data_IF_960162771670
#
_entry.id   IF_960162771670
#
_cell.length_a   1.000
_cell.length_b   1.000
_cell.length_c   1.000
_cell.angle_alpha   90.00
_cell.angle_beta   90.00
_cell.angle_gamma   90.00
#
_symmetry.space_group_name_H-M   'P 1'
#
loop_
_entity.id
_entity.type
_entity.pdbx_description
1 polymer ?
#
# COMPACT_ATOMS: atom_id res chain seq x y z
N UNK A 1 -2.50 -27.00 -26.56
CA UNK A 1 -1.43 -26.97 -25.96
C UNK A 1 -2.18 -25.98 -25.36
N UNK A 2 -2.32 -26.69 -23.73
CA UNK A 2 -3.21 -25.77 -22.68
C UNK A 2 -2.50 -24.29 -22.76
N UNK A 3 -3.05 -22.99 -22.59
CA UNK A 3 -2.97 -22.05 -22.87
C UNK A 3 -2.10 -21.37 -21.06
N UNK A 4 -1.71 -20.33 -21.38
CA UNK A 4 -0.44 -20.41 -20.15
C UNK A 4 -0.98 -18.73 -19.81
N UNK A 5 -0.88 -18.45 -18.30
CA UNK A 5 -1.52 -17.40 -17.86
C UNK A 5 -0.27 -16.71 -16.96
N UNK A 6 1.13 -15.75 -17.06
CA UNK A 6 1.63 -15.22 -16.26
C UNK A 6 1.12 -13.96 -15.22
N UNK A 7 1.33 -14.31 -14.04
CA UNK A 7 1.17 -13.07 -13.35
C UNK A 7 2.19 -12.66 -12.68
N UNK A 8 2.65 -12.05 -12.69
CA UNK A 8 3.84 -11.17 -12.45
C UNK A 8 3.63 -10.08 -11.13
N UNK A 9 4.22 -10.65 -10.08
CA UNK A 9 3.96 -10.10 -8.09
C UNK A 9 3.24 -10.87 -7.72
N UNK A 10 4.22 -11.80 -6.73
CA UNK A 10 3.59 -12.76 -5.73
C UNK A 10 3.13 -12.10 -4.31
N UNK A 11 2.80 -11.16 -4.28
CA UNK A 11 2.06 -10.68 -3.08
C UNK A 11 0.32 -10.95 -2.90
N UNK A 12 -0.17 -10.17 -2.41
CA UNK A 12 -1.62 -10.42 -2.42
C UNK A 12 -2.40 -10.22 -3.67
N UNK A 13 -2.09 -8.87 -4.37
CA UNK A 13 -2.99 -8.93 -5.64
C UNK A 13 -2.79 -10.14 -6.57
N UNK A 14 -1.25 -10.60 -6.47
CA UNK A 14 -1.19 -11.95 -7.70
C UNK A 14 -1.73 -12.63 -7.32
N UNK A 15 -1.78 -13.64 -6.16
CA UNK A 15 -2.21 -13.99 -5.11
C UNK A 15 -3.67 -14.46 -5.27
N UNK A 16 -4.56 -13.32 -5.14
CA UNK A 16 -5.71 -12.99 -5.42
C UNK A 16 -5.85 -12.93 -6.96
N UNK A 17 -5.12 -12.60 -7.91
CA UNK A 17 -5.29 -12.78 -9.32
C UNK A 17 -5.41 -14.28 -10.03
N UNK A 18 -4.72 -14.75 -8.89
CA UNK A 18 -4.40 -16.68 -9.50
C UNK A 18 -5.73 -17.20 -8.49
N UNK A 19 -6.06 -16.74 -7.11
CA UNK A 19 -7.33 -17.26 -7.12
C UNK A 19 -8.65 -17.42 -8.04
N UNK A 20 -8.52 -15.88 -8.47
CA UNK A 20 -9.90 -15.52 -9.13
C UNK A 20 -9.87 -16.13 -10.66
N UNK A 21 -8.88 -16.47 -11.32
CA UNK A 21 -8.70 -17.20 -12.59
C UNK A 21 -9.68 -18.41 -12.30
N UNK A 22 -8.43 -19.32 -11.38
CA UNK A 22 -9.50 -20.69 -10.73
C UNK A 22 -10.80 -20.63 -11.11
N UNK A 23 -11.12 -19.55 -9.90
CA UNK A 23 -12.84 -19.57 -9.72
C UNK A 23 -13.88 -19.15 -11.07
N UNK A 24 -12.54 -18.78 -11.79
CA UNK A 24 -13.51 -18.24 -13.09
C UNK A 24 -13.46 -19.60 -14.21
N UNK A 25 -13.22 -20.63 -13.37
CA UNK A 25 -12.79 -21.98 -14.41
C UNK A 25 -11.95 -22.01 -15.44
N UNK A 26 -10.63 -20.78 -14.94
CA UNK A 26 -9.45 -21.37 -15.90
C UNK A 26 -8.89 -22.09 -15.40
N UNK A 27 -8.57 -22.93 -16.53
CA UNK A 27 -7.74 -24.72 -16.54
C UNK A 27 -6.32 -24.66 -16.88
N UNK A 28 -6.24 -23.65 -17.36
CA UNK A 28 -4.92 -23.37 -18.22
C UNK A 28 -3.62 -23.38 -17.11
N UNK A 29 -2.43 -23.11 -17.46
CA UNK A 29 -1.24 -23.25 -16.53
C UNK A 29 -1.24 -21.80 -16.37
N UNK A 30 -0.97 -21.66 -14.79
CA UNK A 30 -0.73 -20.52 -14.13
C UNK A 30 0.47 -20.50 -13.45
N UNK A 31 1.56 -19.54 -14.09
CA UNK A 31 3.06 -18.78 -13.42
C UNK A 31 2.96 -17.91 -12.80
N UNK A 32 3.12 -17.70 -11.47
CA UNK A 32 3.37 -16.56 -10.91
C UNK A 32 5.00 -16.63 -10.49
N UNK A 33 5.44 -15.08 -10.71
CA UNK A 33 6.65 -15.11 -10.89
C UNK A 33 6.65 -13.73 -9.61
N UNK A 34 7.46 -13.61 -8.66
CA UNK A 34 8.20 -12.46 -8.01
C UNK A 34 9.52 -12.70 -7.75
N UNK A 35 9.62 -11.35 -7.41
CA UNK A 35 11.41 -11.09 -6.70
C UNK A 35 11.50 -11.56 -5.89
N UNK A 36 10.57 -11.74 -4.34
CA UNK A 36 11.19 -12.05 -2.90
C UNK A 36 11.14 -13.44 -2.99
N UNK A 37 11.83 -13.51 -2.25
CA UNK A 37 11.91 -15.01 -1.88
C UNK A 37 10.56 -15.97 -1.32
N UNK A 38 10.04 -14.83 -0.94
CA UNK A 38 8.92 -15.47 0.34
C UNK A 38 7.59 -15.82 -0.04
N UNK A 39 6.91 -16.87 -0.08
CA UNK A 39 5.80 -17.04 0.10
C UNK A 39 4.58 -15.72 -0.19
N UNK A 40 3.77 -15.66 -0.91
CA UNK A 40 2.91 -14.41 -0.40
C UNK A 40 2.36 -14.16 1.25
N UNK A 41 2.75 -13.07 1.65
CA UNK A 41 2.22 -12.33 3.33
C UNK A 41 1.87 -11.59 3.25
N UNK A 42 0.72 -11.18 4.21
CA UNK A 42 -0.05 -10.06 4.31
C UNK A 42 0.94 -8.94 4.98
N UNK A 43 1.22 -7.72 4.43
CA UNK A 43 1.64 -6.65 4.45
C UNK A 43 1.20 -5.75 5.96
N UNK A 44 0.14 -5.61 6.14
CA UNK A 44 -0.46 -5.10 6.96
C UNK A 44 0.45 -5.17 8.46
N UNK A 45 0.67 -6.49 8.91
CA UNK A 45 0.70 -6.29 10.34
C UNK A 45 2.40 -6.09 10.34
N UNK A 46 3.20 -5.92 8.98
CA UNK A 46 4.70 -5.24 9.50
C UNK A 46 5.47 -4.44 9.99
N UNK A 47 3.72 -3.66 10.06
CA UNK A 47 4.31 -2.20 10.98
C UNK A 47 3.59 -2.17 12.32
N UNK A 48 3.12 -3.10 12.32
CA UNK A 48 2.79 -3.76 13.58
C UNK A 48 3.44 -5.26 14.90
N UNK A 49 1.84 -5.81 14.29
CA UNK A 49 2.38 -7.13 15.42
C UNK A 49 3.47 -7.68 15.04
N UNK A 50 4.07 -8.05 13.67
CA UNK A 50 5.46 -8.04 13.20
C UNK A 50 5.99 -7.22 13.50
N UNK A 51 6.35 -6.07 14.18
CA UNK A 51 7.30 -5.33 14.18
C UNK A 51 7.31 -5.34 15.89
N UNK A 52 6.54 -5.97 16.55
CA UNK A 52 6.15 -5.80 17.94
C UNK A 52 6.79 -6.68 18.27
N UNK A 53 7.17 -8.07 17.36
CA UNK A 53 7.75 -8.93 17.73
C UNK A 53 6.56 -10.31 18.41
N UNK A 54 4.91 -10.08 18.12
CA UNK A 54 3.92 -10.39 18.66
C UNK A 54 3.24 -11.75 17.51
N UNK A 55 3.56 -11.59 16.84
CA UNK A 55 3.45 -11.97 15.27
C UNK A 55 4.99 -12.92 14.62
N UNK A 56 4.82 -13.63 13.84
CA UNK A 56 5.79 -14.51 13.58
C UNK A 56 6.18 -14.77 11.55
N UNK A 57 6.26 -14.79 11.04
CA UNK A 57 5.82 -14.73 9.99
C UNK A 57 4.87 -16.11 9.08
N UNK A 58 4.88 -17.07 10.02
CA UNK A 58 3.84 -18.05 9.40
C UNK A 58 2.56 -17.18 9.99
N UNK A 59 1.86 -16.45 11.33
CA UNK A 59 1.45 -15.59 11.28
C UNK A 59 1.01 -14.72 10.43
N UNK A 60 1.67 -14.72 9.64
CA UNK A 60 0.95 -13.40 8.73
C UNK A 60 1.47 -13.88 6.83
N UNK A 61 1.36 -14.87 6.87
CA UNK A 61 1.21 -15.89 5.65
C UNK A 61 -0.46 -15.94 4.77
N UNK A 62 -0.02 -15.41 3.73
CA UNK A 62 -1.68 -15.26 3.39
C UNK A 62 -2.11 -16.62 2.38
N UNK A 63 -1.51 -17.78 2.30
CA UNK A 63 -1.64 -19.16 1.64
C UNK A 63 -2.18 -20.03 2.82
N UNK A 64 -3.35 -20.49 1.97
CA UNK A 64 -4.25 -21.59 2.69
C UNK A 64 -4.23 -22.63 2.18
N UNK A 65 -4.94 -23.73 3.06
CA UNK A 65 -4.86 -25.20 2.52
C UNK A 65 -5.39 -25.54 0.95
N UNK A 66 -6.62 -24.48 0.72
CA UNK A 66 -6.91 -24.64 -0.20
C UNK A 66 -6.41 -24.01 -1.42
N UNK A 67 -5.42 -23.59 -1.33
CA UNK A 67 -4.80 -23.11 -2.37
C UNK A 67 -3.67 -23.79 -3.05
N UNK A 68 -3.58 -25.23 -2.31
CA UNK A 68 -2.69 -26.22 -2.95
C UNK A 68 -3.47 -26.83 -4.06
N UNK A 69 -4.63 -26.84 -4.13
CA UNK A 69 -5.56 -27.09 -5.47
C UNK A 69 -5.40 -25.85 -6.84
N UNK A 70 -4.96 -24.52 -6.48
CA UNK A 70 -4.90 -23.81 -7.29
C UNK A 70 -3.76 -24.27 -8.77
N UNK A 71 -2.68 -25.90 -8.85
CA UNK A 71 -1.78 -25.51 -9.37
C UNK A 71 -1.06 -24.71 -10.13
N UNK A 72 -0.46 -24.09 -8.64
CA UNK A 72 0.67 -22.86 -8.89
C UNK A 72 1.77 -22.99 -9.39
N UNK A 73 2.69 -22.58 -10.78
CA UNK A 73 3.91 -22.89 -10.79
C UNK A 73 4.65 -21.29 -9.88
N UNK A 74 5.39 -21.88 -9.08
CA UNK A 74 5.82 -20.35 -8.17
C UNK A 74 7.27 -20.34 -9.04
N UNK A 75 7.75 -18.80 -9.13
CA UNK A 75 8.58 -18.61 -9.59
C UNK A 75 9.63 -17.61 -8.59
N UNK A 76 9.73 -18.06 -6.84
CA UNK A 76 9.78 -16.77 -6.29
C UNK A 76 11.29 -16.34 -6.21
N UNK A 77 12.00 -15.49 -5.66
CA UNK A 77 12.99 -14.86 -6.17
C UNK A 77 13.60 -14.21 -7.21
N UNK A 78 12.88 -14.47 -8.17
CA UNK A 78 12.62 -14.38 -10.08
C UNK A 78 12.51 -13.14 -10.18
N UNK A 79 12.72 -11.79 -10.53
CA UNK A 79 13.11 -10.97 -11.00
C UNK A 79 12.24 -10.52 -12.75
N UNK A 80 11.20 -9.76 -12.83
CA UNK A 80 11.02 -9.50 -14.11
C UNK A 80 11.66 -8.07 -14.62
N UNK A 81 12.01 -8.62 -15.74
CA UNK A 81 13.33 -7.69 -16.21
C UNK A 81 12.55 -6.83 -17.64
N UNK A 82 11.49 -7.07 -18.60
CA UNK A 82 11.11 -7.27 -19.67
C UNK A 82 9.79 -7.62 -20.03
N UNK A 83 8.76 -7.20 -20.43
CA UNK A 83 7.55 -7.75 -21.34
C UNK A 83 7.48 -7.36 -22.86
N UNK A 84 7.97 -8.33 -23.56
CA UNK A 84 7.77 -8.37 -25.08
C UNK A 84 5.89 -8.78 -25.55
N UNK A 85 5.25 -7.89 -25.78
CA UNK A 85 3.86 -8.63 -26.35
C UNK A 85 3.65 -8.93 -27.49
N UNK A 86 4.89 -8.35 -28.28
CA UNK A 86 4.94 -9.20 -29.90
C UNK A 86 4.84 -11.09 -29.81
N UNK A 87 5.80 -11.14 -28.65
CA UNK A 87 6.77 -12.66 -28.75
C UNK A 87 5.68 -13.54 -27.64
N UNK A 88 4.51 -12.31 -26.72
CA UNK A 88 3.98 -12.77 -25.47
C UNK A 88 5.09 -13.29 -24.64
N UNK A 89 6.09 -12.79 -24.26
CA UNK A 89 6.83 -13.57 -23.05
C UNK A 89 7.04 -12.11 -22.18
N UNK A 90 7.10 -12.58 -21.29
CA UNK A 90 7.59 -12.11 -19.28
C UNK A 90 9.62 -12.63 -19.63
N UNK A 91 10.22 -11.51 -19.40
CA UNK A 91 12.14 -11.35 -19.64
C UNK A 91 12.43 -11.74 -18.49
N UNK A 92 12.80 -12.40 -17.27
CA UNK A 92 13.29 -12.84 -16.58
C UNK A 92 14.80 -12.34 -16.64
N UNK A 93 15.45 -12.18 -15.04
CA UNK A 93 16.90 -11.35 -14.77
C UNK A 93 17.56 -12.37 -14.96
N UNK A 94 17.57 -14.23 -14.84
CA UNK A 94 18.10 -15.15 -14.91
C UNK A 94 18.21 -15.34 -16.46
N UNK A 95 17.79 -14.47 -17.51
CA UNK A 95 17.62 -14.75 -19.17
C UNK A 95 17.08 -15.73 -19.36
N UNK A 96 15.70 -16.55 -18.87
CA UNK A 96 14.46 -16.95 -19.16
C UNK A 96 13.56 -16.19 -19.47
N UNK A 97 12.40 -16.53 -19.81
CA UNK A 97 11.53 -16.58 -20.79
C UNK A 97 10.22 -17.36 -20.23
N UNK A 98 9.39 -16.42 -19.98
CA UNK A 98 7.76 -17.03 -19.41
C UNK A 98 7.23 -17.14 -21.01
N UNK A 99 6.63 -17.78 -22.08
CA UNK A 99 5.31 -17.57 -22.46
C UNK A 99 4.57 -17.80 -22.34
N UNK A 100 3.17 -16.44 -22.18
CA UNK A 100 1.75 -16.35 -22.11
C UNK A 100 0.93 -15.92 -23.05
N UNK A 101 -0.20 -16.33 -23.15
CA UNK A 101 -1.31 -15.69 -23.52
C UNK A 101 -1.85 -14.94 -23.02
N UNK A 102 -1.93 -14.92 -21.56
CA UNK A 102 -2.32 -13.67 -21.24
C UNK A 102 -1.37 -13.10 -19.86
N UNK A 103 -1.66 -11.98 -19.38
CA UNK A 103 -0.47 -11.62 -18.58
C UNK A 103 -0.91 -10.86 -17.35
N UNK A 104 -0.77 -11.01 -16.16
CA UNK A 104 -1.62 -10.03 -14.99
C UNK A 104 -0.09 -9.37 -14.46
N UNK A 105 0.25 -8.05 -14.39
CA UNK A 105 0.65 -7.15 -13.66
C UNK A 105 0.51 -7.01 -12.28
N UNK A 106 1.32 -7.52 -11.60
CA UNK A 106 0.63 -7.37 -10.48
C UNK A 106 2.03 -6.98 -9.23
N UNK A 107 2.81 -6.12 -10.13
CA UNK A 107 4.33 -5.98 -9.00
C UNK A 107 4.42 -4.97 -8.35
N UNK A 108 3.14 -4.63 -7.63
CA UNK A 108 2.50 -3.24 -6.24
C UNK A 108 3.69 -2.21 -6.66
N UNK A 109 4.32 -1.46 -5.93
CA UNK A 109 5.24 -0.67 -5.50
C UNK A 109 6.40 -0.62 -4.41
N UNK A 110 7.21 -0.27 -4.40
CA UNK A 110 8.20 0.08 -3.48
C UNK A 110 8.29 1.25 -3.19
N UNK A 111 9.07 1.49 -1.71
CA UNK A 111 8.91 2.75 -0.56
C UNK A 111 10.25 3.42 -1.19
N UNK A 112 9.89 4.60 -1.26
CA UNK A 112 11.00 5.79 -1.18
C UNK A 112 12.03 5.54 -0.18
N UNK A 113 12.90 6.26 -1.21
CA UNK A 113 14.03 6.39 0.13
C UNK A 113 14.63 8.10 -0.30
N UNK A 114 15.06 8.07 0.87
CA UNK A 114 15.69 9.21 1.15
C UNK A 114 17.11 9.24 0.36
N UNK A 115 17.20 10.71 -0.81
CA UNK A 115 18.56 10.46 -1.36
C UNK A 115 19.58 10.87 -0.38
N UNK A 116 20.79 10.23 -0.76
CA UNK A 116 22.18 10.25 0.33
C UNK A 116 22.07 9.07 1.35
N UNK A 117 20.41 8.07 2.00
CA UNK A 117 20.56 7.30 2.57
C UNK A 117 21.62 6.09 2.27
N UNK A 118 22.12 5.33 1.25
CA UNK A 118 22.30 4.38 0.90
C UNK A 118 23.75 4.68 1.37
N UNK A 119 24.03 3.30 1.70
CA UNK A 119 25.81 2.63 2.71
C UNK A 119 25.69 3.03 4.15
N UNK A 120 24.92 3.28 5.07
CA UNK A 120 24.61 3.70 5.84
C UNK A 120 23.58 2.79 6.86
N UNK A 121 24.15 2.17 7.51
CA UNK A 121 23.33 1.24 8.51
C UNK A 121 22.41 1.46 9.50
N UNK A 122 21.38 1.09 9.74
CA UNK A 122 20.29 1.88 10.41
C UNK A 122 19.24 2.77 10.27
N UNK A 123 19.26 2.95 8.65
CA UNK A 123 18.51 3.89 8.17
C UNK A 123 17.81 2.29 6.96
N UNK A 124 16.56 2.63 7.25
CA UNK A 124 15.27 1.72 6.79
C UNK A 124 14.41 2.23 6.19
N UNK A 125 13.67 1.18 5.18
CA UNK A 125 12.73 1.72 4.82
C UNK A 125 11.62 0.54 5.35
N UNK A 126 10.39 0.57 5.12
CA UNK A 126 9.10 -1.04 5.60
C UNK A 126 8.39 -1.17 4.36
N UNK A 127 8.67 -2.44 3.78
CA UNK A 127 7.65 -2.61 2.76
C UNK A 127 7.63 -3.63 2.76
N UNK A 128 8.53 -4.53 2.73
CA UNK A 128 8.43 -6.03 2.52
C UNK A 128 9.21 -6.81 4.03
N UNK A 129 8.81 -8.02 4.14
CA UNK A 129 9.43 -8.99 5.44
C UNK A 129 10.76 -8.75 5.49
N UNK A 130 12.11 -8.85 4.93
CA UNK A 130 13.29 -8.06 4.98
C UNK A 130 13.14 -6.93 5.80
N UNK A 131 12.82 -6.13 5.20
CA UNK A 131 12.68 -4.50 5.47
C UNK A 131 12.29 -4.69 7.23
N UNK A 132 10.93 -5.53 7.55
CA UNK A 132 10.69 -5.68 8.44
C UNK A 132 11.11 -6.33 9.48
N UNK A 133 12.16 -7.22 9.30
CA UNK A 133 13.07 -8.13 10.26
C UNK A 133 14.22 -7.58 10.20
N UNK A 134 15.06 -6.33 9.29
CA UNK A 134 16.14 -6.00 9.88
C UNK A 134 15.53 -5.14 10.57
N UNK A 135 14.51 -4.17 10.50
CA UNK A 135 14.45 -3.24 11.25
C UNK A 135 13.67 -3.49 12.85
N UNK A 136 13.17 -4.38 13.06
CA UNK A 136 13.18 -5.23 14.26
C UNK A 136 14.21 -5.47 14.65
N UNK A 137 15.36 -5.79 14.11
CA UNK A 137 16.50 -6.48 14.75
C UNK A 137 17.04 -5.11 15.33
N UNK A 138 17.20 -4.11 14.65
CA UNK A 138 17.49 -3.12 14.54
C UNK A 138 16.83 -2.24 16.50
N UNK A 139 15.64 -1.82 16.00
CA UNK A 139 14.72 -1.69 17.08
C UNK A 139 14.82 -2.05 18.81
N UNK A 140 15.23 -3.13 18.57
CA UNK A 140 15.40 -4.45 19.92
C UNK A 140 16.58 -3.79 20.78
N UNK A 141 17.46 -2.96 20.17
CA UNK A 141 18.89 -2.89 20.58
C UNK A 141 19.08 -1.30 20.69
N UNK A 142 18.10 -0.44 20.30
CA UNK A 142 17.59 0.77 20.01
C UNK A 142 17.34 1.52 20.97
N UNK A 143 17.55 2.68 21.22
CA UNK A 143 16.42 3.72 22.20
C UNK A 143 16.46 4.88 21.64
N UNK A 144 16.92 5.02 20.79
CA UNK A 144 16.10 6.44 19.48
C UNK A 144 16.06 6.41 18.40
N UNK A 145 14.33 6.27 17.93
CA UNK A 145 14.08 6.70 16.54
C UNK A 145 13.78 7.91 16.33
N UNK A 146 13.89 8.02 14.96
CA UNK A 146 13.77 8.78 14.37
C UNK A 146 12.63 8.54 12.73
N UNK A 147 11.38 9.01 12.75
CA UNK A 147 10.55 8.56 11.51
C UNK A 147 10.82 9.59 10.75
N UNK A 148 10.90 9.67 9.20
CA UNK A 148 11.09 10.48 8.69
C UNK A 148 9.56 10.34 7.54
N UNK A 149 8.34 11.21 7.51
CA UNK A 149 7.22 11.35 7.11
C UNK A 149 6.05 10.95 8.27
N UNK A 150 5.63 11.35 8.35
CA UNK A 150 4.06 11.01 9.03
C UNK A 150 2.56 10.71 8.67
N UNK A 151 2.82 9.66 7.51
CA UNK A 151 2.21 9.13 6.82
C UNK A 151 1.37 7.97 7.42
N UNK A 152 0.81 7.47 6.91
CA UNK A 152 -0.04 5.91 7.77
C UNK A 152 1.17 5.40 8.75
N UNK A 153 1.80 4.67 7.45
CA UNK A 153 2.78 3.89 7.90
C UNK A 153 4.19 4.07 8.72
N UNK A 154 4.88 5.76 8.72
CA UNK A 154 5.63 6.29 9.56
C UNK A 154 4.72 6.02 10.91
N UNK A 155 3.46 6.45 11.18
CA UNK A 155 2.84 6.70 12.64
C UNK A 155 2.37 5.14 13.06
N UNK A 156 2.31 4.43 12.37
CA UNK A 156 1.98 2.89 12.70
C UNK A 156 3.71 2.74 13.17
N UNK A 157 4.72 2.92 12.64
CA UNK A 157 6.14 2.45 13.00
C UNK A 157 6.05 2.95 14.11
N UNK A 158 5.98 4.45 14.17
CA UNK A 158 6.26 5.42 15.29
C UNK A 158 5.82 4.62 16.99
N UNK A 159 4.22 4.31 16.82
CA UNK A 159 3.15 3.82 17.42
C UNK A 159 4.31 2.51 17.89
N UNK A 160 4.34 1.46 17.28
CA UNK A 160 4.80 0.46 17.75
C UNK A 160 6.44 0.23 18.45
N UNK A 161 6.90 2.00 17.88
CA UNK A 161 8.50 1.82 18.40
C UNK A 161 8.22 2.29 20.06
N UNK A 162 7.48 3.37 20.14
CA UNK A 162 6.95 3.58 20.96
C UNK A 162 6.49 3.08 22.23
N UNK A 163 5.72 1.94 21.86
CA UNK A 163 5.16 0.34 22.78
C UNK A 163 6.41 -0.85 22.93
N UNK A 164 7.42 -0.04 21.93
CA UNK A 164 9.02 -1.33 22.65
C UNK A 164 9.93 -0.12 23.86
N UNK A 165 9.03 0.84 23.86
CA UNK A 165 9.63 2.08 25.53
C UNK A 165 10.79 2.78 24.20
N UNK A 166 10.93 3.08 22.97
CA UNK A 166 11.52 3.65 22.31
C UNK A 166 11.56 5.40 22.57
N UNK A 167 12.48 6.28 22.45
CA UNK A 167 12.38 8.03 22.33
C UNK A 167 12.06 7.64 20.55
N UNK A 168 10.97 8.24 20.33
CA UNK A 168 10.70 8.49 18.97
C UNK A 168 10.02 10.01 18.64
N UNK A 169 11.07 10.53 17.50
CA UNK A 169 10.81 12.03 17.08
C UNK A 169 9.77 11.22 15.82
N UNK A 170 8.74 11.96 15.22
CA UNK A 170 8.58 12.10 13.69
C UNK A 170 9.10 13.22 13.11
N UNK A 171 9.71 13.25 11.75
CA UNK A 171 9.64 14.24 10.91
C UNK A 171 8.66 14.69 9.54
N UNK A 172 7.69 15.60 9.45
CA UNK A 172 6.91 15.84 8.43
C UNK A 172 7.15 17.39 7.97
N UNK A 173 7.13 17.63 6.42
CA UNK A 173 7.40 18.35 5.94
C UNK A 173 6.04 19.58 5.64
N UNK A 174 5.52 18.42 5.99
CA UNK A 174 3.73 19.33 5.69
C UNK A 174 3.53 19.76 7.08
N UNK A 175 2.50 20.80 6.63
CA UNK A 175 1.99 21.28 8.24
C UNK A 175 1.09 20.68 9.03
N UNK A 176 0.44 20.03 8.81
CA UNK A 176 -0.36 19.19 9.00
C UNK A 176 -0.16 17.29 8.18
N UNK A 177 -0.03 16.16 8.96
CA UNK A 177 0.20 15.29 8.80
C UNK A 177 -1.07 14.73 8.13
N UNK A 178 -1.18 13.80 7.25
CA UNK A 178 -2.69 13.41 6.91
C UNK A 178 -3.26 14.14 5.75
N UNK A 179 -3.35 15.86 5.93
CA UNK A 179 -3.87 16.49 5.21
C UNK A 179 -4.36 16.26 3.98
N UNK A 180 -3.41 15.26 2.54
CA UNK A 180 -3.97 15.02 1.70
C UNK A 180 -5.12 13.94 2.09
N UNK A 181 -4.92 12.95 2.36
CA UNK A 181 -6.10 11.78 2.41
C UNK A 181 -7.52 12.30 3.37
N UNK A 182 -6.95 12.82 4.33
CA UNK A 182 -8.11 13.37 5.70
C UNK A 182 -8.62 14.64 5.42
N UNK A 183 -8.22 15.68 4.90
CA UNK A 183 -8.11 17.28 4.71
C UNK A 183 -7.47 17.79 6.70
N UNK A 184 -7.26 18.76 6.37
CA UNK A 184 -6.78 19.55 7.24
C UNK A 184 -7.04 19.49 8.87
N UNK A 185 -8.12 19.34 9.34
CA UNK A 185 -8.76 19.57 10.57
C UNK A 185 -8.45 18.13 10.89
N UNK A 186 -9.06 17.14 10.10
CA UNK A 186 -9.34 15.52 10.88
C UNK A 186 -7.51 15.25 10.63
N UNK A 187 -6.79 15.54 10.01
CA UNK A 187 -5.25 15.68 9.92
C UNK A 187 -4.48 15.68 11.02
N UNK A 188 -5.07 16.53 11.37
CA UNK A 188 -4.30 17.35 12.23
C UNK A 188 -4.97 16.53 14.27
N UNK A 189 -6.59 16.18 14.31
CA UNK A 189 -7.09 15.22 14.87
C UNK A 189 -5.82 14.10 15.14
N UNK A 190 -5.76 13.38 13.80
CA UNK A 190 -4.84 12.49 13.95
C UNK A 190 -3.68 12.35 14.12
N UNK A 191 -2.79 13.64 14.01
CA UNK A 191 -1.55 14.37 14.44
C UNK A 191 -1.65 14.48 15.91
N UNK A 192 -2.36 14.69 16.92
CA UNK A 192 -2.33 14.58 18.35
C UNK A 192 -2.31 13.32 19.13
N UNK A 193 -2.70 12.37 18.37
CA UNK A 193 -2.35 10.74 18.97
C UNK A 193 -0.85 10.33 19.05
N UNK A 194 0.01 11.16 18.53
CA UNK A 194 2.05 11.13 18.71
C UNK A 194 2.00 12.17 20.34
N UNK A 195 1.26 13.24 19.83
CA UNK A 195 1.77 13.86 21.34
C UNK A 195 0.95 13.26 22.41
N UNK A 196 -0.44 12.52 22.53
CA UNK A 196 -0.82 11.97 23.59
C UNK A 196 -0.27 10.85 24.27
N UNK A 197 0.75 10.69 23.31
CA UNK A 197 1.70 8.80 23.34
C UNK A 197 2.85 8.89 23.61
N UNK A 198 2.95 10.57 24.28
CA UNK A 198 4.73 11.06 24.21
C UNK A 198 5.68 10.67 22.66
N UNK A 199 5.29 10.85 21.33
CA UNK A 199 5.67 10.91 20.22
C UNK A 199 6.26 12.37 20.34
N UNK A 200 7.27 12.94 20.14
CA UNK A 200 7.83 14.23 19.63
C UNK A 200 7.64 14.28 18.30
N UNK A 201 6.33 14.55 17.28
CA UNK A 201 5.98 15.23 15.75
C UNK A 201 6.75 16.81 15.74
N UNK A 202 7.12 16.42 14.41
CA UNK A 202 8.12 18.31 14.59
C UNK A 202 7.43 18.15 12.49
N UNK A 203 6.51 18.99 12.37
CA UNK A 203 5.88 19.76 11.54
C UNK A 203 6.45 20.97 10.72
N UNK A 204 6.39 20.79 9.13
CA UNK A 204 6.35 21.77 8.91
C UNK A 204 8.33 22.15 7.98
N UNK A 205 8.64 21.11 8.41
CA UNK A 205 10.22 21.09 8.42
C UNK A 205 10.93 19.61 7.60
N UNK A 206 11.89 20.01 6.76
CA UNK A 206 12.49 18.64 5.99
C UNK A 206 13.76 17.95 6.56
N UNK A 207 13.95 16.63 6.55
CA UNK A 207 15.41 16.62 6.44
C UNK A 207 16.14 16.90 5.28
N UNK A 208 17.51 17.33 6.26
CA UNK A 208 18.65 18.19 5.16
C UNK A 208 19.84 17.28 4.70
N UNK A 209 20.00 16.08 5.74
CA UNK A 209 21.06 15.13 5.57
C UNK A 209 20.36 14.14 6.94
N UNK A 210 21.13 12.67 6.43
CA UNK A 210 21.80 11.81 7.64
C UNK A 210 23.42 11.75 7.98
N UNK A 211 23.93 11.51 9.04
CA UNK A 211 25.14 12.07 9.29
C UNK A 211 25.58 10.59 10.30
N UNK A 212 26.83 10.21 10.04
CA UNK A 212 27.06 9.18 10.73
C UNK A 212 28.56 8.61 9.72
N UNK A 213 29.17 7.61 10.83
CA UNK A 213 30.52 6.65 10.16
C UNK A 213 29.75 5.11 9.75
N UNK A 214 29.37 5.06 8.89
CA UNK A 214 28.94 3.31 8.67
C UNK A 214 27.66 3.16 9.17
N UNK A 215 27.23 3.82 10.53
CA UNK A 215 25.70 3.79 10.75
C UNK A 215 24.93 5.11 10.75
N UNK A 216 23.98 5.59 10.98
CA UNK A 216 23.21 6.77 11.29
C UNK A 216 23.23 6.82 12.68
N UNK A 217 23.69 8.49 13.24
CA UNK A 217 24.03 9.00 14.04
C UNK A 217 23.00 9.90 14.54
N UNK A 218 22.57 10.56 13.58
CA UNK A 218 21.85 11.72 13.62
C UNK A 218 21.14 12.36 11.94
N UNK A 219 20.01 12.97 12.21
CA UNK A 219 18.93 13.62 11.65
C UNK A 219 19.32 15.21 11.20
N UNK A 220 19.53 15.59 10.59
CA UNK A 220 19.70 16.99 10.28
C UNK A 220 18.38 17.57 9.45
N UNK A 221 18.12 18.79 10.20
CA UNK A 221 16.40 19.12 9.60
C UNK A 221 17.16 20.26 9.02
N UNK A 222 16.44 20.87 7.94
CA UNK A 222 16.40 21.71 6.88
C UNK A 222 16.72 23.53 8.14
N UNK A 223 16.19 23.06 9.08
CA UNK A 223 16.38 24.32 10.50
C UNK A 223 17.49 24.89 10.92
N UNK A 224 18.33 23.80 10.74
CA UNK A 224 19.47 23.48 11.28
C UNK A 224 19.31 22.45 12.78
N UNK A 225 18.02 21.84 12.92
CA UNK A 225 18.02 21.13 13.97
C UNK A 225 18.84 19.64 13.78
N UNK A 226 19.41 19.36 15.27
CA UNK A 226 20.08 18.13 14.67
C UNK A 226 19.63 16.72 15.64
N UNK A 227 19.04 16.30 15.17
CA UNK A 227 18.04 14.78 15.76
C UNK A 227 18.95 13.82 16.58
N UNK A 228 19.80 13.52 17.20
CA UNK A 228 20.50 12.37 17.48
C UNK A 228 19.39 10.99 17.45
N UNK A 229 19.97 9.69 16.29
CA UNK A 229 19.60 8.97 16.00
C UNK A 229 20.27 7.81 16.25
N UNK A 230 19.68 6.30 16.30
CA UNK A 230 20.75 5.23 16.08
C UNK A 230 19.89 3.71 15.26
N UNK A 231 18.58 4.75 14.64
CA UNK A 231 17.60 3.88 13.95
C UNK A 231 16.51 5.13 13.24
N UNK A 232 16.42 5.22 11.71
CA UNK A 232 15.79 5.96 10.72
C UNK A 232 15.16 5.42 10.35
N UNK A 233 13.82 5.55 10.35
CA UNK A 233 13.02 5.02 9.69
C UNK A 233 12.08 5.88 8.02
N UNK A 234 12.52 5.84 6.95
CA UNK A 234 12.11 6.27 5.71
C UNK A 234 10.39 6.04 5.39
N UNK A 235 9.50 7.08 5.84
CA UNK A 235 8.29 6.66 5.42
C UNK A 235 7.42 7.63 4.33
N UNK A 236 8.07 8.45 3.56
CA UNK A 236 8.12 9.14 2.28
C UNK A 236 6.97 8.80 1.50
N UNK A 237 6.36 7.72 1.99
CA UNK A 237 5.66 7.45 0.33
C UNK A 237 6.09 5.93 -0.50
N UNK A 238 5.14 5.80 -2.05
CA UNK A 238 5.86 4.85 -2.14
C UNK A 238 6.06 4.91 -3.98
N UNK A 239 6.69 4.19 -4.52
CA UNK A 239 6.56 4.18 -6.12
C UNK A 239 6.33 3.26 -6.78
N UNK A 240 5.30 2.68 -7.66
CA UNK A 240 4.81 1.81 -8.74
C UNK A 240 6.03 1.14 -9.44
N UNK A 241 6.16 -0.51 -9.26
CA UNK A 241 7.39 -0.88 -9.54
C UNK A 241 7.23 -1.22 -11.22
N UNK A 242 7.07 -0.35 -12.34
CA UNK A 242 6.86 -0.37 -13.34
C UNK A 242 8.01 0.10 -14.70
N UNK A 243 9.28 0.42 -13.96
CA UNK A 243 10.50 0.33 -15.04
C UNK A 243 10.96 -0.68 -15.82
N UNK A 244 10.58 -1.57 -15.22
CA UNK A 244 10.69 -2.75 -16.19
C UNK A 244 10.02 -2.77 -17.29
N UNK A 245 8.46 -2.28 -17.33
CA UNK A 245 7.87 -1.89 -18.59
C UNK A 245 7.90 -0.90 -19.52
N UNK A 246 9.31 -0.39 -19.56
CA UNK A 246 9.96 1.46 -20.19
C UNK A 246 9.67 0.38 -21.52
N UNK A 247 9.82 -0.59 -22.15
CA UNK A 247 9.94 -0.69 -23.62
C UNK A 247 9.12 -1.98 -23.93
N UNK A 248 7.62 -1.94 -23.38
CA UNK A 248 6.90 -3.22 -23.43
C UNK A 248 5.55 -2.52 -24.33
N UNK A 249 6.08 -1.26 -24.87
CA UNK A 249 4.70 -0.40 -25.17
C UNK A 249 3.26 -0.22 -24.70
N UNK A 250 3.67 -0.61 -23.24
CA UNK A 250 2.14 -0.30 -22.02
C UNK A 250 2.34 0.95 -22.23
N UNK A 251 1.19 1.61 -21.82
CA UNK A 251 0.44 3.07 -21.31
C UNK A 251 1.31 3.55 -19.79
N UNK A 252 1.68 3.84 -19.67
CA UNK A 252 2.57 4.26 -18.37
C UNK A 252 2.34 6.00 -17.82
N UNK A 253 2.46 5.60 -16.58
CA UNK A 253 2.02 6.87 -15.95
C UNK A 253 2.89 6.57 -14.03
N UNK A 254 1.71 7.40 -13.54
CA UNK A 254 1.82 7.14 -12.10
C UNK A 254 1.43 5.65 -11.90
N UNK A 255 1.83 4.63 -12.23
CA UNK A 255 1.45 3.10 -12.57
C UNK A 255 1.43 2.87 -14.14
N UNK A 256 0.49 1.48 -14.28
CA UNK A 256 0.20 1.18 -15.48
C UNK A 256 -1.04 1.34 -15.66
N UNK A 257 -1.80 2.30 -16.84
CA UNK A 257 -2.76 2.81 -17.00
C UNK A 257 -3.70 1.64 -17.49
N UNK A 258 -5.02 2.04 -16.65
CA UNK A 258 -5.61 0.83 -17.21
C UNK A 258 -7.29 1.41 -17.61
N UNK A 259 -8.18 0.87 -17.76
CA UNK A 259 -9.47 1.19 -17.73
C UNK A 259 -10.00 1.07 -16.51
N UNK A 260 -11.86 1.28 -16.45
CA UNK A 260 -11.92 0.54 -15.15
C UNK A 260 -12.34 -0.67 -14.99
N UNK A 261 -11.76 -1.48 -15.49
CA UNK A 261 -11.72 -3.52 -15.74
C UNK A 261 -10.39 -3.88 -15.38
N UNK A 262 -9.23 -3.18 -15.18
CA UNK A 262 -7.96 -3.22 -15.21
C UNK A 262 -7.41 -3.61 -16.71
N UNK A 263 -8.37 -3.28 -17.66
CA UNK A 263 -7.70 -3.47 -19.27
C UNK A 263 -6.66 -2.72 -19.54
N UNK A 264 -5.31 -2.88 -19.84
CA UNK A 264 -4.45 -1.92 -20.61
C UNK A 264 -4.28 -1.69 -21.95
N UNK A 265 -3.69 -1.32 -22.79
CA UNK A 265 -3.54 -0.67 -23.62
C UNK A 265 -3.11 -1.77 -24.67
N UNK A 266 -2.86 -3.35 -24.39
CA UNK A 266 -2.25 -4.25 -24.90
C UNK A 266 -3.15 -5.76 -24.51
N UNK A 267 -3.95 -5.69 -25.91
CA UNK A 267 -4.92 -7.01 -25.76
C UNK A 267 -4.17 -8.02 -24.63
N UNK A 268 -4.66 -8.41 -24.07
CA UNK A 268 -4.59 -9.80 -23.26
C UNK A 268 -3.39 -9.53 -21.97
N UNK A 269 -3.08 -8.10 -21.51
CA UNK A 269 -2.73 -7.47 -20.78
C UNK A 269 -3.48 -6.62 -19.63
N UNK A 270 -3.45 -7.05 -18.30
CA UNK A 270 -4.05 -6.61 -17.16
C UNK A 270 -3.37 -5.96 -16.30
N UNK A 271 -3.75 -5.24 -15.21
CA UNK A 271 -2.98 -4.51 -13.95
C UNK A 271 -3.33 -4.27 -12.75
N UNK A 272 -3.18 -4.85 -12.15
CA UNK A 272 -4.06 -4.83 -10.68
C UNK A 272 -3.18 -4.42 -9.65
N UNK A 273 -3.76 -4.14 -8.26
CA UNK A 273 -2.89 -3.99 -7.10
C UNK A 273 -2.09 -1.89 -7.34
N UNK A 274 -1.40 -1.98 -6.29
CA UNK A 274 -0.70 -0.96 -6.11
C UNK A 274 0.40 -0.47 -7.47
N UNK A 275 0.62 -1.06 -8.42
CA UNK A 275 1.16 -0.64 -10.03
C UNK A 275 0.18 -0.29 -10.80
N UNK A 276 -0.91 -0.32 -10.79
CA UNK A 276 -1.97 -0.22 -11.46
C UNK A 276 -2.71 1.38 -11.19
N UNK A 277 -2.91 2.56 -12.29
CA UNK A 277 -3.42 3.34 -12.06
C UNK A 277 -4.49 2.99 -13.20
N UNK A 278 -5.65 2.94 -12.53
CA UNK A 278 -7.04 2.75 -13.47
C UNK A 278 -7.75 4.19 -13.42
N UNK A 279 -8.48 4.08 -14.47
CA UNK A 279 -9.23 5.26 -15.25
C UNK A 279 -10.50 5.38 -14.07
N UNK A 280 -10.88 6.39 -13.57
CA UNK A 280 -12.31 6.72 -12.61
C UNK A 280 -13.13 7.62 -13.06
N UNK A 281 -14.07 7.25 -13.57
CA UNK A 281 -15.57 8.13 -13.79
C UNK A 281 -15.74 8.91 -13.03
N UNK A 282 -15.36 8.94 -11.86
CA UNK A 282 -16.09 9.70 -10.73
C UNK A 282 -15.01 10.84 -10.68
N UNK A 283 -13.61 10.58 -10.73
CA UNK A 283 -12.66 11.63 -10.70
C UNK A 283 -12.12 12.45 -12.54
N UNK A 284 -12.23 11.47 -13.66
CA UNK A 284 -12.12 12.00 -14.15
C UNK A 284 -10.69 11.66 -14.87
N UNK A 285 -9.91 10.90 -14.53
CA UNK A 285 -8.15 10.64 -14.79
C UNK A 285 -8.07 9.27 -14.04
N UNK A 286 -7.00 8.79 -13.96
CA UNK A 286 -6.34 7.72 -13.85
C UNK A 286 -5.96 7.52 -12.23
N UNK A 287 -6.42 6.74 -11.33
CA UNK A 287 -6.02 6.77 -10.05
C UNK A 287 -5.57 5.90 -9.58
N UNK A 288 -4.15 6.20 -8.91
CA UNK A 288 -4.00 4.72 -8.16
C UNK A 288 -4.31 4.62 -6.87
N UNK A 289 -4.70 3.43 -6.33
CA UNK A 289 -5.29 2.93 -4.87
C UNK A 289 -4.25 1.89 -4.56
N UNK A 290 -3.40 2.18 -3.18
CA UNK A 290 -2.31 1.51 -2.61
C UNK A 290 -3.15 1.10 -1.28
N UNK A 291 -4.21 0.44 -1.49
CA UNK A 291 -4.95 -0.11 -0.30
C UNK A 291 -5.11 -1.18 -0.55
N UNK A 292 -4.90 -2.21 0.73
CA UNK A 292 -4.79 -3.66 0.64
C UNK A 292 -6.69 -4.37 0.07
N UNK A 293 -7.82 -3.54 0.32
CA UNK A 293 -9.00 -4.15 -0.06
C UNK A 293 -9.05 -3.95 -1.92
N UNK A 294 -8.34 -2.74 -2.25
CA UNK A 294 -8.19 -2.96 -3.26
C UNK A 294 -7.45 -4.09 -4.27
N UNK A 295 -6.17 -4.28 -3.46
CA UNK A 295 -5.06 -5.68 -3.93
C UNK A 295 -5.74 -6.88 -4.17
N UNK A 296 -7.17 -7.15 -3.04
CA UNK A 296 -7.98 -8.50 -3.08
C UNK A 296 -8.91 -8.31 -4.23
N UNK A 297 -9.57 -6.82 -3.85
CA UNK A 297 -10.70 -7.41 -4.81
C UNK A 297 -10.76 -7.09 -6.22
N UNK A 298 -9.47 -6.05 -6.83
CA UNK A 298 -9.62 -5.49 -7.97
C UNK A 298 -9.20 -6.60 -9.06
N UNK A 299 -8.55 -7.97 -8.53
CA UNK A 299 -8.12 -8.82 -9.44
C UNK A 299 -9.12 -9.87 -10.33
N UNK A 300 -10.31 -10.03 -9.47
CA UNK A 300 -11.49 -10.85 -9.97
C UNK A 300 -12.11 -9.88 -10.95
N UNK A 301 -11.95 -8.44 -11.27
CA UNK A 301 -12.70 -8.11 -12.62
C UNK A 301 -11.55 -8.13 -13.78
N UNK A 302 -10.18 -7.98 -13.15
CA UNK A 302 -9.15 -7.68 -14.18
C UNK A 302 -9.25 -8.86 -14.97
N UNK A 303 -9.38 -9.94 -14.01
CA UNK A 303 -9.36 -11.33 -14.80
C UNK A 303 -10.13 -12.38 -15.50
N UNK A 304 -11.18 -11.83 -15.58
CA UNK A 304 -12.52 -11.72 -16.11
C UNK A 304 -12.14 -11.03 -17.25
N UNK A 305 -12.13 -9.27 -17.46
CA UNK A 305 -11.40 -9.09 -18.70
C UNK A 305 -10.71 -9.77 -19.44
N UNK A 306 -9.60 -10.21 -18.55
CA UNK A 306 -8.31 -11.19 -19.74
C UNK A 306 -9.18 -12.05 -20.16
N UNK A 307 -9.98 -13.27 -19.19
CA UNK A 307 -10.24 -14.08 -19.74
C UNK A 307 -11.95 -13.87 -20.96
N UNK A 308 -11.77 -12.45 -21.45
CA UNK A 308 -12.99 -12.25 -22.24
C UNK A 308 -14.43 -11.91 -21.91
N UNK A 309 -14.60 -12.48 -20.59
CA UNK A 309 -15.94 -11.63 -19.57
C UNK A 309 -16.13 -10.53 -19.75
N UNK A 310 -17.33 -10.30 -20.37
CA UNK A 310 -18.00 -8.46 -20.09
C UNK A 310 -18.41 -8.02 -18.96
N UNK A 311 -17.88 -8.65 -17.74
CA UNK A 311 -18.06 -7.92 -16.60
C UNK A 311 -18.18 -6.44 -16.46
N UNK A 312 -18.95 -5.54 -16.12
CA UNK A 312 -18.99 -4.03 -15.68
C UNK A 312 -18.15 -4.18 -14.77
N UNK A 313 -17.47 -3.04 -14.97
CA UNK A 313 -16.35 -2.97 -13.55
C UNK A 313 -16.90 -2.76 -12.31
N UNK A 314 -17.23 -3.06 -11.51
CA UNK A 314 -17.07 -3.16 -10.13
C UNK A 314 -16.69 -2.02 -9.15
N UNK A 315 -17.37 -0.56 -8.93
CA UNK A 315 -17.35 -0.09 -8.43
C UNK A 315 -16.81 -0.18 -7.15
N UNK A 316 -16.04 -0.57 -6.39
CA UNK A 316 -15.90 -0.48 -4.96
C UNK A 316 -15.65 0.54 -4.45
N UNK A 317 -16.38 0.92 -3.36
CA UNK A 317 -15.82 2.42 -2.28
C UNK A 317 -13.91 1.99 -1.46
N UNK A 318 -13.25 2.94 -1.98
CA UNK A 318 -11.89 2.87 -1.70
C UNK A 318 -12.25 2.95 -0.04
N UNK A 319 -11.44 2.39 0.44
CA UNK A 319 -11.11 1.41 2.09
C UNK A 319 -9.91 1.63 2.62
N UNK A 320 -9.32 2.02 3.48
CA UNK A 320 -8.51 1.55 4.28
C UNK A 320 -8.72 1.89 5.98
N UNK A 321 -8.05 1.16 6.31
CA UNK A 321 -7.44 1.79 7.81
C UNK A 321 -5.88 1.63 8.38
N UNK A 322 -6.12 2.02 9.47
CA UNK A 322 -4.52 2.27 10.44
C UNK A 322 -4.59 2.23 11.57
N UNK A 323 -3.99 1.75 12.54
CA UNK A 323 -4.37 1.08 13.74
C UNK A 323 -2.34 2.09 14.37
N UNK A 324 -2.61 3.22 15.32
CA UNK A 324 -1.61 3.95 15.85
C UNK A 324 -2.00 4.58 17.35
N UNK A 325 -1.46 3.79 18.10
CA UNK A 325 -1.25 4.11 19.72
C UNK A 325 -2.60 3.70 20.28
N UNK A 326 -3.11 2.21 19.84
CA UNK A 326 -4.41 1.58 20.33
C UNK A 326 -5.50 2.09 19.52
N UNK A 327 -5.44 3.04 18.79
CA UNK A 327 -6.37 4.11 18.13
C UNK A 327 -6.94 3.72 16.83
N UNK A 328 -8.26 2.75 16.70
CA UNK A 328 -8.58 2.19 15.13
C UNK A 328 -8.74 3.42 14.81
N UNK A 329 -8.33 4.04 13.27
CA UNK A 329 -8.91 5.25 12.20
C UNK A 329 -9.16 3.98 11.33
N UNK A 330 -10.06 4.37 10.37
CA UNK A 330 -11.37 3.85 9.25
C UNK A 330 -11.12 4.83 8.45
N UNK A 331 -11.24 4.85 6.63
CA UNK A 331 -11.36 5.22 5.96
C UNK A 331 -11.94 4.91 5.29
N UNK A 332 -13.55 5.60 4.55
CA UNK A 332 -14.03 5.49 3.34
C UNK A 332 -14.51 6.04 2.49
N UNK A 333 -14.37 5.74 1.20
CA UNK A 333 -14.71 7.24 0.16
C UNK A 333 -13.90 7.95 -0.71
N UNK A 334 -14.17 8.99 -1.17
CA UNK A 334 -13.31 9.56 -2.35
C UNK A 334 -13.00 11.17 -1.72
N UNK A 335 -12.03 11.80 -1.00
CA UNK A 335 -12.27 13.29 -0.52
C UNK A 335 -11.68 13.87 -1.79
N UNK A 336 -12.23 15.08 -1.94
CA UNK A 336 -11.71 16.66 -2.54
C UNK A 336 -11.32 17.15 -1.78
N UNK A 337 -10.13 18.50 -2.27
CA UNK A 337 -10.59 20.05 -1.69
C UNK A 337 -11.55 20.13 -1.91
N UNK A 338 -12.09 21.07 -0.78
CA UNK A 338 -13.41 21.61 -0.51
C UNK A 338 -14.07 20.69 0.34
N UNK A 339 -14.25 19.53 -0.03
CA UNK A 339 -15.23 18.63 1.35
C UNK A 339 -14.95 19.11 2.38
N UNK A 340 -16.35 19.21 3.14
CA UNK A 340 -16.18 19.68 4.39
C UNK A 340 -16.60 18.33 5.27
N UNK A 341 -15.30 18.48 6.28
CA UNK A 341 -15.69 16.93 7.44
C UNK A 341 -16.58 17.67 8.05
N UNK A 342 -17.52 16.88 8.71
CA UNK A 342 -18.38 17.01 10.23
C UNK A 342 -18.78 15.91 11.15
N UNK A 343 -18.02 16.03 11.97
CA UNK A 343 -18.14 14.98 13.37
C UNK A 343 -19.79 14.86 13.43
N UNK A 344 -20.07 13.47 13.20
CA UNK A 344 -21.69 13.13 13.29
C UNK A 344 -22.39 12.33 14.20
N UNK A 345 -20.75 12.31 15.51
CA UNK A 345 -21.06 10.69 16.57
C UNK A 345 -19.63 11.12 17.38
N UNK A 346 -19.78 10.98 18.65
CA UNK A 346 -19.01 11.01 19.42
C UNK A 346 -17.71 12.44 19.47
N UNK A 347 -16.87 12.34 19.63
CA UNK A 347 -15.95 13.63 20.02
C UNK A 347 -14.54 13.20 19.72
N UNK A 348 -13.79 13.70 18.93
CA UNK A 348 -12.67 13.87 18.51
C UNK A 348 -11.65 14.48 19.77
N UNK A 349 -11.55 15.27 21.25
CA UNK A 349 -11.33 14.89 21.92
C UNK A 349 -11.09 13.75 23.06
N UNK A 350 -12.28 12.84 22.83
CA UNK A 350 -11.89 11.23 23.36
C UNK A 350 -11.37 10.47 22.40
N UNK A 351 -11.01 10.59 21.18
CA UNK A 351 -10.47 9.71 20.55
C UNK A 351 -11.61 8.68 19.98
N UNK A 352 -12.64 8.76 19.58
CA UNK A 352 -13.93 8.09 19.77
C UNK A 352 -15.04 8.92 19.22
N UNK A 353 -14.95 8.94 17.68
CA UNK A 353 -16.07 9.95 16.76
C UNK A 353 -16.19 9.02 15.46
N UNK A 354 -16.91 9.37 14.29
CA UNK A 354 -17.23 9.72 13.38
C UNK A 354 -17.32 10.63 12.54
N UNK A 355 -17.00 11.13 11.61
CA UNK A 355 -17.17 12.22 10.72
C UNK A 355 -17.19 11.67 8.95
N UNK A 356 -18.33 12.58 8.42
CA UNK A 356 -18.74 12.37 7.34
C UNK A 356 -18.38 13.43 6.57
N UNK A 357 -18.15 13.32 5.37
CA UNK A 357 -17.34 14.71 4.36
C UNK A 357 -18.23 14.66 3.09
N UNK A 358 -18.57 15.66 3.47
CA UNK A 358 -19.55 16.38 2.21
C UNK A 358 -19.62 16.82 1.52
N UNK A 359 -19.91 16.87 -0.14
CA UNK A 359 -19.66 17.50 -1.25
C UNK A 359 -21.56 17.82 -1.69
N UNK A 360 -21.61 19.31 -2.11
CA UNK A 360 -23.08 19.06 -2.22
C UNK A 360 -23.95 19.06 -1.85
N UNK A 361 -23.79 18.68 -0.73
CA UNK A 361 -24.81 18.56 0.39
C UNK A 361 -24.71 16.98 0.19
N UNK A 362 -24.25 16.33 -0.26
CA UNK A 362 -24.19 14.68 -0.21
C UNK A 362 -22.81 13.74 -0.01
N UNK A 363 -23.08 12.67 0.91
CA UNK A 363 -21.82 12.37 1.65
C UNK A 363 -21.34 11.59 0.46
N UNK A 364 -19.54 12.03 0.93
CA UNK A 364 -18.88 10.79 -0.33
C UNK A 364 -17.27 10.39 0.61
N UNK A 365 -17.26 10.90 1.79
CA UNK A 365 -16.61 9.99 2.38
C UNK A 365 -16.61 9.76 3.79
N UNK A 366 -16.48 8.74 4.54
CA UNK A 366 -16.26 8.78 6.06
C UNK A 366 -14.96 8.47 7.21
N UNK A 367 -14.94 8.75 7.51
CA UNK A 367 -13.76 8.86 8.51
C UNK A 367 -14.14 8.12 9.87
N UNK A 368 -13.86 7.18 11.01
CA UNK A 368 -13.76 6.74 11.80
C UNK A 368 -12.67 6.41 12.88
N UNK A 369 -12.61 7.00 14.15
CA UNK A 369 -11.82 6.51 15.17
C UNK A 369 -12.31 5.98 16.09
N UNK A 370 -12.02 4.45 16.51
CA UNK A 370 -13.13 3.98 17.51
C UNK A 370 -14.33 3.90 16.94
N UNK A 371 -14.68 3.82 16.04
CA UNK A 371 -16.43 3.73 15.80
C UNK A 371 -16.65 2.55 14.88
N UNK A 372 -16.45 1.45 14.88
CA UNK A 372 -15.69 0.42 13.91
C UNK A 372 -17.66 0.19 13.36
N UNK A 373 -18.06 0.02 14.41
CA UNK A 373 -19.96 -0.44 14.45
C UNK A 373 -20.58 0.52 13.44
N UNK A 374 -20.23 1.74 13.52
CA UNK A 374 -20.88 3.23 13.23
C UNK A 374 -20.53 3.24 12.01
N UNK A 375 -18.85 3.19 11.65
CA UNK A 375 -18.64 2.99 9.82
C UNK A 375 -19.00 2.12 9.47
N UNK A 376 -18.82 0.56 9.63
CA UNK A 376 -19.61 -0.05 8.70
C UNK A 376 -20.71 0.34 8.16
N UNK A 377 -21.77 0.81 9.20
CA UNK A 377 -22.83 1.21 8.49
C UNK A 377 -23.07 2.75 7.67
N UNK A 378 -22.45 3.36 7.87
CA UNK A 378 -21.56 4.23 7.00
C UNK A 378 -21.25 4.44 5.55
N UNK A 379 -20.30 3.23 5.35
CA UNK A 379 -19.58 2.47 4.57
C UNK A 379 -20.74 1.79 3.14
N UNK A 380 -21.73 1.53 4.08
CA UNK A 380 -22.69 0.42 3.50
C UNK A 380 -23.17 1.40 2.73
N UNK A 381 -23.78 2.56 3.29
CA UNK A 381 -24.61 3.52 2.81
C UNK A 381 -23.77 4.27 2.04
N UNK A 382 -22.70 4.63 1.83
CA UNK A 382 -21.56 5.17 0.43
C UNK A 382 -21.68 4.35 -0.31
N UNK A 383 -21.77 2.89 -0.59
CA UNK A 383 -22.15 1.87 -1.32
C UNK A 383 -23.03 2.42 -2.22
N UNK A 384 -24.30 2.35 -1.70
CA UNK A 384 -25.30 2.49 -2.30
C UNK A 384 -25.78 4.13 -2.96
N UNK A 385 -25.10 4.84 -2.69
CA UNK A 385 -25.41 6.01 -3.46
C UNK A 385 -23.77 6.40 -4.67
N UNK A 386 -23.54 5.32 -4.75
CA UNK A 386 -22.29 5.13 -6.16
C UNK A 386 -23.58 4.49 -7.23
N UNK A 387 -23.62 5.45 -8.38
CA UNK A 387 -24.63 5.00 -9.87
C UNK A 387 -24.11 3.82 -10.04
N UNK A 388 -24.89 2.94 -10.37
CA UNK A 388 -23.96 1.34 -11.23
C UNK A 388 -24.01 2.23 -12.50
N UNK A 389 -22.43 1.85 -13.31
CA UNK A 389 -22.61 2.07 -14.94
C UNK A 389 -23.70 1.42 -15.06
N UNK A 390 -24.41 2.14 -15.89
CA UNK A 390 -25.51 1.35 -16.86
C UNK A 390 -25.00 1.02 -18.28
#
# INVERSE_FOLDING_TARGET
MSSTIAVVGASLAGLSAARALRDQAYDGRIVVIGDEVHAPYDRPPLSKEFLAGTASSDDIALGAPQDEDLDLEWRLGTTAVGLDHLSRSVLLEDGHEVRADGVVLATGARARRLPGSDGLDGVHVLRSLDDAIALRADLAVAQRLVVIGAGFIGAEVASTARGLGLDVTVVETQPVPLAGPLGTDMGAVCAELHADNGTRLLVGTGVAALTGTGRVEAVELTDGTRLPAEVVVVGIGATPNIEWLAHSGLALGNGVLTDGRGATNIPGVVAVGDCAATWSVAAERHVRIEHWTHALEQPATATATLLGAGEPARTSVPYFWSDQYGARIQFAGSRREGDVARVVEGSCADRSFLAVYERDGHPVAVLGMNQPRLFTRWRRQLRSAVPTPS
#
